data_IF_882681952423
#
_entry.id   IF_882681952423
#
_cell.length_a   1.000
_cell.length_b   1.000
_cell.length_c   1.000
_cell.angle_alpha   90.00
_cell.angle_beta   90.00
_cell.angle_gamma   90.00
#
_symmetry.space_group_name_H-M   'P 1'
#
loop_
_entity.id
_entity.type
_entity.pdbx_description
1 polymer ?
#
# COMPACT_ATOMS: atom_id res chain seq x y z
N UNK A 1 -6.29 14.22 -13.81
CA UNK A 1 -6.36 12.90 -15.09
C UNK A 1 -7.24 12.19 -14.33
N UNK A 2 -6.60 11.66 -13.22
CA UNK A 2 -7.55 10.88 -12.18
C UNK A 2 -9.18 10.38 -11.99
N UNK A 3 -9.07 12.09 -11.82
CA UNK A 3 -10.69 12.28 -11.56
C UNK A 3 -11.87 11.83 -12.57
N UNK A 4 -11.38 12.39 -13.69
CA UNK A 4 -12.18 12.26 -15.27
C UNK A 4 -12.33 10.56 -15.39
N UNK A 5 -11.16 9.82 -14.98
CA UNK A 5 -11.16 8.60 -15.21
C UNK A 5 -12.36 7.52 -14.49
N UNK A 6 -12.03 7.99 -13.14
CA UNK A 6 -13.30 7.81 -12.02
C UNK A 6 -14.56 7.89 -12.18
N UNK A 7 -14.91 9.35 -13.12
CA UNK A 7 -16.08 9.77 -13.32
C UNK A 7 -16.74 8.97 -14.84
N UNK A 8 -15.97 8.73 -15.72
CA UNK A 8 -16.64 7.84 -16.80
C UNK A 8 -16.57 6.39 -16.94
N UNK A 9 -15.90 5.77 -16.03
CA UNK A 9 -15.48 4.54 -16.00
C UNK A 9 -16.48 3.77 -14.58
N UNK A 10 -16.82 4.61 -14.01
CA UNK A 10 -17.61 4.02 -12.67
C UNK A 10 -19.07 4.51 -12.49
N UNK A 11 -19.62 3.70 -12.88
CA UNK A 11 -21.30 4.04 -12.79
C UNK A 11 -21.55 4.65 -11.37
N UNK A 12 -22.61 6.12 -11.81
CA UNK A 12 -22.88 6.84 -10.86
C UNK A 12 -23.84 5.86 -9.43
N UNK A 13 -24.54 4.75 -9.52
CA UNK A 13 -24.82 3.66 -8.62
C UNK A 13 -23.85 3.14 -7.58
N UNK A 14 -22.50 2.76 -8.25
CA UNK A 14 -21.09 2.38 -8.16
C UNK A 14 -20.62 3.21 -6.67
N UNK A 15 -20.93 4.50 -7.42
CA UNK A 15 -19.77 5.84 -6.88
C UNK A 15 -20.63 6.18 -5.43
N UNK A 16 -22.21 6.51 -5.41
CA UNK A 16 -23.00 6.71 -4.33
C UNK A 16 -22.82 5.30 -3.51
N UNK A 17 -22.97 4.24 -3.73
CA UNK A 17 -22.74 2.86 -2.46
C UNK A 17 -21.83 3.35 -1.60
N UNK A 18 -22.93 2.67 -0.42
CA UNK A 18 -22.25 2.77 0.97
C UNK A 18 -20.53 2.36 0.68
N UNK A 19 -20.18 1.05 0.55
CA UNK A 19 -18.77 0.47 0.01
C UNK A 19 -17.71 1.94 -0.18
N UNK A 20 -17.86 2.53 -1.41
CA UNK A 20 -17.11 3.15 -1.93
C UNK A 20 -17.04 4.75 -1.61
N UNK A 21 -18.29 5.15 -0.83
CA UNK A 21 -17.94 6.18 0.09
C UNK A 21 -17.42 5.46 1.74
N UNK A 22 -17.74 4.52 2.05
CA UNK A 22 -16.97 4.43 3.24
C UNK A 22 -15.59 4.08 2.98
N UNK A 23 -14.57 3.80 1.80
CA UNK A 23 -13.21 3.97 0.97
C UNK A 23 -13.13 5.34 0.99
N UNK A 24 -14.00 5.96 0.62
CA UNK A 24 -13.37 7.43 0.22
C UNK A 24 -13.20 8.23 1.84
N UNK A 25 -13.96 8.04 2.87
CA UNK A 25 -14.34 8.49 3.99
C UNK A 25 -12.96 7.94 4.65
N UNK A 26 -12.45 6.53 4.47
CA UNK A 26 -11.50 5.96 5.38
C UNK A 26 -10.20 5.43 4.37
N UNK A 27 -9.94 6.99 3.24
CA UNK A 27 -8.85 6.60 2.45
C UNK A 27 -7.48 5.81 2.90
N UNK A 28 -7.07 6.24 4.35
CA UNK A 28 -6.10 6.57 4.82
C UNK A 28 -6.02 5.11 5.02
N UNK A 29 -6.81 4.45 5.86
CA UNK A 29 -6.75 2.82 6.03
C UNK A 29 -6.78 1.92 5.13
N UNK A 30 -7.38 2.22 3.41
CA UNK A 30 -7.71 1.66 2.59
C UNK A 30 -6.42 1.82 2.04
N UNK A 31 -5.59 2.72 1.75
CA UNK A 31 -3.75 2.97 1.50
C UNK A 31 -3.07 1.96 2.12
N UNK A 32 -3.43 2.23 3.45
CA UNK A 32 -2.68 1.08 3.98
C UNK A 32 -2.59 -0.59 3.93
N UNK A 33 -4.26 -0.72 3.62
CA UNK A 33 -4.13 -2.17 3.56
C UNK A 33 -4.06 -2.61 2.33
N UNK A 34 -4.18 -1.36 1.08
CA UNK A 34 -3.58 -2.02 0.04
C UNK A 34 -2.35 -2.48 -0.04
N UNK A 35 -0.96 -1.51 0.45
CA UNK A 35 0.32 -1.64 1.12
C UNK A 35 0.68 -2.96 1.68
N UNK A 36 0.12 -3.26 2.68
CA UNK A 36 -0.07 -3.95 3.62
C UNK A 36 -0.20 -5.29 3.42
N UNK A 37 -1.35 -5.41 1.95
CA UNK A 37 -1.51 -7.26 0.87
C UNK A 37 -0.23 -7.27 0.05
N UNK A 38 0.17 -6.03 -0.19
CA UNK A 38 1.32 -5.72 -1.45
C UNK A 38 2.38 -6.41 -0.69
N UNK A 39 2.47 -5.76 0.83
CA UNK A 39 4.25 -6.06 1.28
C UNK A 39 3.86 -7.99 1.60
N UNK A 40 2.77 -8.01 2.25
CA UNK A 40 2.77 -9.78 2.70
C UNK A 40 2.30 -10.77 0.90
N UNK A 41 1.86 -10.22 -0.01
CA UNK A 41 1.52 -11.09 -0.50
C UNK A 41 2.32 -11.39 -1.95
N UNK A 42 3.63 -10.21 -2.11
CA UNK A 42 4.23 -10.12 -3.39
C UNK A 42 5.41 -9.45 -2.61
N UNK A 43 6.47 -10.83 -2.57
CA UNK A 43 7.41 -10.56 -2.07
C UNK A 43 8.66 -10.34 -3.24
N UNK A 44 9.76 -9.44 -3.23
CA UNK A 44 10.79 -9.69 -4.01
C UNK A 44 11.30 -11.15 -3.95
N UNK A 45 11.32 -11.52 -5.02
CA UNK A 45 11.71 -12.85 -5.67
C UNK A 45 12.58 -13.00 -7.01
N UNK A 46 12.94 -11.57 -7.43
CA UNK A 46 13.65 -11.61 -8.24
C UNK A 46 15.16 -12.09 -8.26
N UNK A 47 15.70 -13.33 -9.36
CA UNK A 47 16.82 -13.85 -8.94
C UNK A 47 17.76 -12.60 -9.64
N UNK A 48 18.91 -12.01 -8.57
CA UNK A 48 19.48 -11.08 -8.62
C UNK A 48 20.81 -10.97 -9.89
N UNK A 49 20.68 -11.85 -10.59
CA UNK A 49 21.95 -12.75 -11.46
C UNK A 49 22.04 -11.73 -12.66
N UNK A 50 20.96 -10.39 -12.72
CA UNK A 50 20.71 -9.38 -13.66
C UNK A 50 21.04 -8.29 -13.47
N UNK A 51 21.46 -7.95 -11.98
CA UNK A 51 21.81 -6.95 -11.45
C UNK A 51 23.13 -6.64 -10.66
N UNK A 52 24.03 -6.21 -11.57
CA UNK A 52 26.04 -6.83 -11.05
C UNK A 52 26.12 -6.14 -9.87
N UNK A 53 25.34 -4.74 -9.10
CA UNK A 53 25.76 -4.34 -7.56
C UNK A 53 24.66 -3.72 -7.10
N UNK A 54 23.56 -4.62 -6.75
CA UNK A 54 22.42 -4.17 -6.39
C UNK A 54 22.59 -4.86 -4.71
N UNK A 55 23.28 -3.96 -3.81
CA UNK A 55 22.88 -3.90 -2.28
C UNK A 55 21.46 -5.08 -1.83
N UNK A 56 21.84 -6.10 -0.97
CA UNK A 56 20.97 -6.92 -0.41
C UNK A 56 19.84 -5.91 0.17
N UNK A 57 18.75 -5.69 -0.31
CA UNK A 57 17.41 -5.27 -0.18
C UNK A 57 17.03 -6.14 1.06
N UNK A 58 16.41 -4.98 2.37
CA UNK A 58 15.59 -5.60 3.00
C UNK A 58 14.24 -6.52 3.12
N UNK A 59 14.23 -6.12 1.54
CA UNK A 59 12.89 -6.56 0.56
C UNK A 59 12.83 -8.36 0.23
N UNK A 60 14.03 -8.51 -0.07
CA UNK A 60 14.42 -9.77 -0.92
C UNK A 60 14.17 -10.56 -0.11
N UNK A 61 13.34 -11.92 -0.31
CA UNK A 61 12.52 -12.58 0.16
C UNK A 61 13.98 -14.13 1.05
N UNK A 62 15.19 -13.50 0.83
CA UNK A 62 16.27 -14.54 1.47
C UNK A 62 17.16 -13.54 2.06
N UNK A 63 16.93 -12.68 2.22
CA UNK A 63 17.60 -11.17 3.34
C UNK A 63 16.95 -12.06 4.94
N UNK A 64 17.88 -11.86 5.98
CA UNK A 64 17.09 -12.46 7.30
C UNK A 64 16.48 -11.48 7.80
N UNK A 65 16.23 -10.49 7.44
CA UNK A 65 15.64 -9.15 7.83
C UNK A 65 14.39 -9.52 7.91
N UNK A 66 13.92 -9.93 6.38
CA UNK A 66 12.77 -10.21 5.48
C UNK A 66 11.40 -10.53 6.24
N UNK A 67 11.74 -11.14 7.14
CA UNK A 67 10.24 -11.50 7.89
C UNK A 67 9.65 -10.22 8.66
N UNK A 68 10.63 -9.69 9.15
CA UNK A 68 10.69 -8.13 10.21
C UNK A 68 9.94 -7.32 9.05
N UNK A 69 10.58 -6.97 8.18
CA UNK A 69 10.13 -5.98 7.22
C UNK A 69 8.94 -6.17 6.79
N UNK A 70 7.97 -7.90 6.58
CA UNK A 70 6.71 -7.44 6.27
C UNK A 70 6.10 -7.26 7.23
N UNK A 71 6.46 -7.56 8.67
CA UNK A 71 5.59 -7.07 9.84
C UNK A 71 5.77 -5.58 10.56
N UNK A 72 6.69 -5.08 10.54
CA UNK A 72 7.04 -3.83 11.12
C UNK A 72 6.67 -2.69 10.29
N UNK A 73 6.82 -2.89 8.77
CA UNK A 73 6.53 -1.74 8.17
C UNK A 73 5.21 -1.65 8.04
N UNK A 74 4.17 -2.87 7.50
CA UNK A 74 2.36 -2.44 7.54
C UNK A 74 2.52 -1.82 9.09
N UNK A 75 2.80 -2.34 10.05
CA UNK A 75 2.68 -1.25 11.43
C UNK A 75 2.95 -0.23 11.83
N UNK A 76 4.16 0.29 11.10
CA UNK A 76 5.15 1.60 10.94
C UNK A 76 4.12 2.43 10.37
N UNK A 77 3.79 2.04 8.76
CA UNK A 77 2.50 2.75 8.33
C UNK A 77 1.56 2.39 8.71
N UNK A 78 0.74 1.84 9.30
CA UNK A 78 -0.11 2.20 10.19
C UNK A 78 -0.60 3.01 11.30
N UNK A 79 0.73 2.66 12.18
CA UNK A 79 1.03 4.45 12.95
C UNK A 79 1.06 5.29 12.84
N UNK A 80 1.43 6.02 11.31
CA UNK A 80 2.00 7.17 11.12
C UNK A 80 0.71 7.65 9.94
N UNK A 81 0.04 6.86 9.50
CA UNK A 81 -1.48 6.74 8.61
C UNK A 81 -2.69 7.41 9.65
N UNK A 82 -2.79 6.52 10.54
CA UNK A 82 -3.76 6.80 11.67
C UNK A 82 -3.65 7.40 12.41
N UNK A 83 -2.32 7.57 13.43
CA UNK A 83 -1.79 8.72 14.20
C UNK A 83 -1.44 10.21 13.82
N UNK A 84 -1.10 10.23 12.59
CA UNK A 84 -0.85 11.70 12.56
C UNK A 84 -1.74 12.59 11.60
N UNK A 85 -2.45 13.34 12.46
CA UNK A 85 -3.27 13.94 12.11
C UNK A 85 -2.81 14.70 10.58
N UNK A 86 -3.87 14.81 9.92
CA UNK A 86 -3.77 15.87 8.79
C UNK A 86 -3.37 17.14 9.50
N UNK A 87 -2.59 17.57 8.61
CA UNK A 87 -1.99 18.92 8.91
C UNK A 87 -3.26 19.95 8.80
N UNK A 88 -3.87 20.50 9.68
CA UNK A 88 -4.48 21.60 9.41
C UNK A 88 -4.08 22.72 8.57
N UNK A 89 -4.85 22.48 7.09
CA UNK A 89 -4.39 23.90 5.80
C UNK A 89 -5.56 24.55 6.22
#
# INVERSE_FOLDING_TARGET
>A
MWYWIWEKVIPESIRNSKPVRWVANHRKLTIWAILTVWINFFPDTYEYDIVPDGRYGYWHVDHPWYPYARFLLPLILGAVFLFIPPRKK
#
